data_IF_218535102741
#
_entry.id   IF_218535102741
#
_cell.length_a   1.000
_cell.length_b   1.000
_cell.length_c   1.000
_cell.angle_alpha   90.00
_cell.angle_beta   90.00
_cell.angle_gamma   90.00
#
_symmetry.space_group_name_H-M   'P 1'
#
loop_
_entity.id
_entity.type
_entity.pdbx_description
1 polymer ?
#
# COMPACT_ATOMS: atom_id res chain seq x y z
N UNK A 1 18.44 18.51 16.64
CA UNK A 1 17.24 19.19 16.29
C UNK A 1 16.10 18.29 16.74
N UNK A 2 14.78 18.58 17.16
CA UNK A 2 13.76 18.23 17.84
C UNK A 2 12.88 18.41 16.12
N UNK A 3 12.00 17.73 15.88
CA UNK A 3 10.33 17.53 14.87
C UNK A 3 9.96 18.41 16.16
N UNK A 4 9.42 19.33 15.62
CA UNK A 4 7.85 19.62 16.45
C UNK A 4 6.48 19.74 15.58
N UNK A 5 5.57 18.75 15.83
CA UNK A 5 4.61 18.20 14.81
C UNK A 5 3.01 19.32 16.16
N UNK A 6 3.19 20.45 15.95
CA UNK A 6 2.00 21.01 16.64
C UNK A 6 0.30 20.84 15.84
N UNK A 7 0.05 20.02 16.52
CA UNK A 7 -1.47 19.74 16.64
C UNK A 7 -2.64 20.79 15.84
N UNK A 8 -2.13 21.93 16.18
CA UNK A 8 -3.19 23.18 15.84
C UNK A 8 -2.91 23.47 14.07
N UNK A 9 -2.54 22.38 13.21
CA UNK A 9 -2.74 22.75 11.68
C UNK A 9 -1.35 23.56 11.26
N UNK A 10 -0.40 23.94 11.99
CA UNK A 10 1.01 24.51 11.26
C UNK A 10 1.67 23.55 11.06
N UNK A 11 2.35 23.55 10.26
CA UNK A 11 3.63 22.89 9.16
C UNK A 11 4.43 22.20 10.08
N UNK A 12 5.02 21.67 9.90
CA UNK A 12 6.13 20.73 11.17
C UNK A 12 7.30 21.84 10.69
N UNK A 13 8.04 21.51 12.15
CA UNK A 13 9.41 22.45 11.87
C UNK A 13 10.20 21.69 12.80
N UNK A 14 11.70 22.04 12.35
CA UNK A 14 12.96 21.62 13.22
C UNK A 14 13.03 22.26 14.21
N UNK A 15 13.30 22.18 15.59
CA UNK A 15 13.62 23.24 16.32
C UNK A 15 14.94 22.63 17.08
N UNK A 16 16.08 23.85 17.21
CA UNK A 16 17.39 23.72 17.98
C UNK A 16 17.02 22.85 19.54
N UNK A 17 17.82 22.13 19.94
CA UNK A 17 17.58 21.55 21.24
C UNK A 17 18.20 22.53 22.47
N UNK A 18 19.21 23.07 21.98
CA UNK A 18 20.15 24.34 23.31
C UNK A 18 18.83 25.28 23.30
N UNK A 19 18.90 25.24 24.66
CA UNK A 19 17.84 26.05 25.34
C UNK A 19 18.01 27.48 25.18
N UNK A 20 18.71 28.45 24.91
CA UNK A 20 19.42 29.56 24.45
C UNK A 20 19.48 29.49 22.47
N UNK A 21 19.45 28.75 21.83
CA UNK A 21 19.30 29.36 20.29
C UNK A 21 17.84 29.14 19.58
N UNK A 22 17.34 27.97 20.34
CA UNK A 22 15.80 27.85 19.80
C UNK A 22 15.05 28.23 18.10
N UNK A 23 16.24 28.11 17.53
CA UNK A 23 16.39 28.44 16.19
C UNK A 23 14.92 27.68 15.79
N UNK A 24 14.21 27.95 14.36
CA UNK A 24 13.54 26.94 13.92
C UNK A 24 13.28 26.82 12.90
N UNK A 25 13.75 25.79 11.81
CA UNK A 25 13.83 25.75 10.51
C UNK A 25 12.87 24.78 10.00
N UNK A 26 11.94 25.49 8.82
CA UNK A 26 10.84 24.62 8.44
C UNK A 26 11.93 23.67 7.69
N UNK A 27 10.71 22.22 7.42
CA UNK A 27 11.37 21.05 7.03
C UNK A 27 11.44 21.30 5.27
N UNK A 28 11.15 22.74 5.20
CA UNK A 28 11.79 22.56 3.55
C UNK A 28 13.10 23.78 3.36
N UNK A 29 13.63 23.70 4.19
CA UNK A 29 15.02 24.87 4.37
C UNK A 29 15.99 23.86 3.97
N UNK A 30 16.50 24.28 3.49
CA UNK A 30 18.32 24.03 2.55
C UNK A 30 17.66 22.72 1.42
N UNK A 31 16.34 22.38 1.07
CA UNK A 31 15.67 21.30 0.71
C UNK A 31 15.82 22.06 -0.97
N UNK A 32 15.51 21.24 -1.83
CA UNK A 32 14.79 21.74 -3.42
C UNK A 32 13.19 22.33 -3.01
N UNK A 33 12.88 22.53 -2.25
CA UNK A 33 11.49 22.94 -2.19
C UNK A 33 11.77 24.28 -0.94
N UNK A 34 12.83 24.95 -0.59
CA UNK A 34 12.89 26.03 0.09
C UNK A 34 12.67 27.48 -0.51
N UNK A 35 12.08 27.78 0.17
CA UNK A 35 11.50 29.64 -0.62
C UNK A 35 10.02 29.18 -1.31
N UNK A 36 9.49 27.68 -1.54
CA UNK A 36 7.86 27.46 -2.08
C UNK A 36 6.90 27.85 -1.41
N UNK A 37 6.32 28.11 -1.53
CA UNK A 37 4.48 28.56 -1.10
C UNK A 37 4.04 27.19 -0.79
N UNK A 38 3.36 26.74 -0.16
CA UNK A 38 3.01 25.54 0.27
C UNK A 38 1.73 24.91 -0.68
N UNK A 39 1.09 25.81 -1.24
CA UNK A 39 0.62 25.26 -2.76
C UNK A 39 1.18 25.04 -3.85
N UNK A 40 2.52 26.14 -4.15
CA UNK A 40 3.49 25.42 -5.05
C UNK A 40 4.42 23.74 -4.41
N UNK A 41 4.59 23.81 -3.29
CA UNK A 41 5.04 22.27 -2.71
C UNK A 41 3.82 21.38 -3.13
N UNK A 42 2.57 21.67 -2.83
CA UNK A 42 1.87 20.58 -3.25
C UNK A 42 1.31 20.06 -4.69
N UNK A 43 1.48 21.01 -5.48
CA UNK A 43 1.11 21.03 -6.55
C UNK A 43 2.49 20.32 -7.32
N UNK A 44 4.22 20.70 -6.34
CA UNK A 44 5.28 19.60 -7.02
C UNK A 44 5.09 18.41 -6.87
N UNK A 45 4.74 17.84 -5.60
CA UNK A 45 4.69 16.50 -5.35
C UNK A 45 3.64 15.99 -5.75
N UNK A 46 2.40 16.54 -6.51
CA UNK A 46 1.28 15.52 -7.10
C UNK A 46 2.16 15.89 -8.75
N UNK A 47 2.56 16.22 -9.15
CA UNK A 47 3.51 16.09 -10.55
C UNK A 47 4.63 15.36 -10.99
N UNK A 48 4.81 14.98 -9.19
CA UNK A 48 6.05 14.00 -9.20
C UNK A 48 5.13 12.94 -8.72
N UNK A 49 4.37 12.76 -8.32
CA UNK A 49 3.44 11.45 -8.32
C UNK A 49 2.92 10.43 -9.53
N UNK A 50 2.83 11.98 -10.26
CA UNK A 50 1.95 11.79 -11.94
C UNK A 50 3.44 10.86 -12.86
N UNK A 51 4.41 11.72 -12.34
CA UNK A 51 5.91 11.28 -13.14
C UNK A 51 5.93 9.75 -13.10
N UNK A 52 5.94 9.32 -11.18
CA UNK A 52 6.36 8.10 -10.80
C UNK A 52 5.12 7.02 -11.22
N UNK A 53 4.32 7.44 -11.16
CA UNK A 53 2.97 6.95 -11.47
C UNK A 53 2.97 6.31 -13.15
N UNK A 54 3.33 7.26 -14.06
CA UNK A 54 3.32 6.65 -15.14
C UNK A 54 4.59 5.80 -15.69
N UNK A 55 5.48 6.20 -14.90
CA UNK A 55 6.74 5.29 -15.09
C UNK A 55 6.91 3.77 -14.39
N UNK A 56 5.82 3.81 -12.95
CA UNK A 56 5.44 2.38 -12.79
C UNK A 56 4.54 1.85 -13.75
N UNK A 57 3.56 2.27 -14.45
CA UNK A 57 2.31 2.00 -15.13
C UNK A 57 3.17 0.92 -16.90
N UNK A 58 3.92 2.31 -16.91
CA UNK A 58 4.83 1.65 -18.24
C UNK A 58 5.79 1.19 -18.02
N UNK A 59 6.31 0.70 -16.90
CA UNK A 59 7.46 -0.20 -16.62
C UNK A 59 6.77 -1.16 -15.47
N UNK A 60 5.86 -1.75 -15.37
CA UNK A 60 5.83 -2.90 -14.51
C UNK A 60 6.59 -3.92 -14.10
N UNK A 61 7.00 -3.95 -13.00
CA UNK A 61 7.74 -4.67 -12.10
C UNK A 61 6.90 -6.51 -12.14
N UNK A 62 7.98 -7.16 -12.68
CA UNK A 62 7.42 -8.62 -12.80
C UNK A 62 8.19 -9.15 -11.80
N UNK A 63 7.64 -10.05 -10.90
CA UNK A 63 7.94 -10.35 -9.70
C UNK A 63 8.29 -11.94 -9.69
N UNK A 64 8.75 -12.65 -8.84
CA UNK A 64 8.95 -14.12 -8.92
C UNK A 64 9.89 -14.81 -9.27
N UNK A 65 9.56 -16.13 -9.82
CA UNK A 65 9.89 -16.99 -10.68
C UNK A 65 10.85 -18.48 -9.95
N UNK A 66 11.35 -19.22 -10.57
CA UNK A 66 11.48 -20.50 -10.29
C UNK A 66 11.88 -20.53 -8.79
N UNK A 67 11.38 -20.95 -7.71
CA UNK A 67 11.85 -21.41 -6.81
C UNK A 67 11.68 -20.32 -5.42
N UNK A 68 10.87 -18.94 -6.09
CA UNK A 68 10.04 -18.35 -5.27
C UNK A 68 8.98 -18.50 -4.77
N UNK A 69 8.11 -17.74 -3.98
CA UNK A 69 6.99 -17.46 -3.43
C UNK A 69 6.23 -15.96 -3.11
N UNK A 70 4.97 -15.98 -4.05
CA UNK A 70 4.66 -14.74 -4.27
C UNK A 70 3.26 -14.81 -3.36
N UNK A 71 2.83 -13.85 -2.17
CA UNK A 71 1.71 -14.00 -1.54
C UNK A 71 0.72 -13.31 -2.87
N UNK A 72 -0.04 -13.43 -2.96
CA UNK A 72 -1.45 -12.50 -3.34
C UNK A 72 -3.03 -12.14 -2.84
N UNK A 73 -3.12 -11.46 -2.86
CA UNK A 73 -4.37 -10.72 -2.13
C UNK A 73 -4.83 -9.49 -2.82
N UNK A 74 -6.37 -9.52 -2.54
CA UNK A 74 -7.19 -8.29 -2.51
C UNK A 74 -7.37 -7.31 -1.37
N UNK A 75 -7.74 -5.94 -1.89
CA UNK A 75 -7.92 -5.44 -0.46
C UNK A 75 -8.68 -4.31 -1.03
N UNK A 76 -9.80 -3.67 -0.17
CA UNK A 76 -10.58 -2.50 -0.57
C UNK A 76 -9.92 -1.84 0.39
N UNK A 77 -9.02 -0.88 -0.90
CA UNK A 77 -8.23 0.63 -0.19
C UNK A 77 -9.02 1.85 0.15
N UNK A 78 -10.46 1.94 -0.78
CA UNK A 78 -11.18 3.35 -0.34
C UNK A 78 -12.65 2.75 0.00
N UNK A 79 -13.23 3.13 1.30
CA UNK A 79 -14.60 2.99 1.75
C UNK A 79 -15.31 4.03 1.59
N UNK A 80 -16.19 4.57 0.85
CA UNK A 80 -17.11 5.66 1.28
C UNK A 80 -17.42 5.81 2.83
N UNK A 81 -17.29 7.07 3.45
CA UNK A 81 -18.09 7.73 4.74
C UNK A 81 -19.44 7.36 4.38
N UNK A 82 -20.08 6.89 5.26
CA UNK A 82 -21.41 6.84 5.06
C UNK A 82 -22.21 8.21 5.19
N UNK A 83 -23.13 8.52 4.41
CA UNK A 83 -23.91 9.53 4.18
C UNK A 83 -24.08 10.67 4.58
N UNK A 84 -22.95 11.11 5.59
CA UNK A 84 -22.72 12.64 5.90
C UNK A 84 -22.09 13.74 5.31
N UNK A 85 -20.49 13.13 5.12
CA UNK A 85 -19.39 14.18 4.81
C UNK A 85 -18.37 13.56 3.38
N UNK A 86 -18.21 12.85 2.58
CA UNK A 86 -17.81 12.77 1.37
C UNK A 86 -17.82 11.36 0.77
N UNK A 87 -18.40 10.65 -0.48
CA UNK A 87 -18.21 10.36 -1.29
C UNK A 87 -16.76 9.91 -1.69
N UNK A 88 -15.95 9.06 -1.68
CA UNK A 88 -14.72 8.45 -2.19
C UNK A 88 -15.61 7.18 -2.79
N UNK A 89 -15.02 6.78 -3.96
CA UNK A 89 -15.45 5.67 -4.33
C UNK A 89 -14.84 4.93 -3.84
N UNK A 90 -15.41 3.52 -4.00
CA UNK A 90 -15.19 2.21 -3.90
C UNK A 90 -14.06 1.70 -4.47
N UNK A 91 -12.79 1.95 -4.03
CA UNK A 91 -11.70 1.07 -5.05
C UNK A 91 -11.06 -0.23 -4.35
N UNK A 92 -11.02 -1.17 -5.08
CA UNK A 92 -10.25 -2.50 -5.21
C UNK A 92 -8.94 -2.56 -5.60
N UNK A 93 -8.05 -2.71 -4.65
CA UNK A 93 -6.44 -2.76 -5.09
C UNK A 93 -6.34 -4.45 -4.99
N UNK A 94 -5.68 -5.15 -6.12
CA UNK A 94 -5.13 -6.23 -6.04
C UNK A 94 -3.49 -6.42 -6.15
N UNK A 95 -2.91 -7.23 -5.47
CA UNK A 95 -1.64 -7.06 -5.30
C UNK A 95 -0.73 -8.53 -4.95
N UNK A 96 0.22 -8.23 -5.12
CA UNK A 96 1.44 -9.36 -4.75
C UNK A 96 2.62 -8.99 -4.29
N UNK A 97 3.41 -9.56 -3.44
CA UNK A 97 4.81 -9.70 -2.97
C UNK A 97 5.70 -10.91 -2.98
N UNK A 98 6.58 -11.01 -3.31
CA UNK A 98 7.79 -12.33 -3.07
C UNK A 98 8.62 -12.13 -1.72
N UNK A 99 8.12 -13.19 -1.59
CA UNK A 99 8.61 -13.03 0.10
C UNK A 99 10.04 -13.14 0.09
N UNK A 100 10.77 -13.67 -0.42
CA UNK A 100 11.97 -13.89 -1.01
C UNK A 100 12.67 -12.33 -1.15
N UNK A 101 12.27 -11.47 -2.12
CA UNK A 101 13.07 -10.23 -2.11
C UNK A 101 12.22 -8.83 -1.65
N UNK A 102 11.08 -9.64 -1.33
CA UNK A 102 10.46 -7.90 -0.83
C UNK A 102 9.43 -7.54 -1.92
N UNK A 103 9.76 -7.66 -2.90
CA UNK A 103 9.19 -6.82 -3.77
C UNK A 103 7.97 -7.16 -4.38
N UNK A 104 7.24 -6.29 -4.37
CA UNK A 104 5.40 -6.38 -4.67
C UNK A 104 5.57 -5.54 -6.13
N UNK A 105 3.97 -5.06 -5.86
CA UNK A 105 3.16 -4.96 -7.32
C UNK A 105 1.86 -4.65 -6.56
N UNK A 106 1.18 -3.59 -6.79
CA UNK A 106 -0.18 -3.20 -6.57
C UNK A 106 -0.96 -2.38 -7.18
N UNK A 107 -2.09 -2.94 -8.29
CA UNK A 107 -2.67 -2.73 -8.95
C UNK A 107 -4.19 -2.16 -8.71
N UNK A 108 -4.76 -1.21 -9.14
CA UNK A 108 -5.79 -0.75 -8.88
C UNK A 108 -7.09 -1.48 -9.47
N UNK A 109 -8.26 -2.23 -9.13
CA UNK A 109 -8.98 -2.92 -10.09
C UNK A 109 -10.60 -2.62 -9.79
N UNK A 110 -11.51 -2.74 -10.65
CA UNK A 110 -12.85 -2.73 -10.56
C UNK A 110 -13.74 -3.81 -9.18
N UNK A 111 -13.04 -4.56 -9.44
CA UNK A 111 -13.67 -6.10 -8.39
C UNK A 111 -12.28 -6.77 -8.40
N UNK A 112 -12.81 -7.80 -7.28
CA UNK A 112 -12.02 -8.82 -6.82
C UNK A 112 -12.43 -10.22 -7.51
N UNK A 113 -13.24 -10.39 -8.88
CA UNK A 113 -13.24 -11.44 -9.47
C UNK A 113 -12.13 -11.75 -9.94
N UNK A 114 -12.04 -13.59 -10.15
CA UNK A 114 -11.00 -14.40 -10.95
C UNK A 114 -10.65 -14.37 -12.48
N UNK A 115 -11.59 -13.22 -12.96
CA UNK A 115 -11.68 -13.12 -14.18
C UNK A 115 -10.70 -12.13 -14.36
N UNK A 116 -10.42 -11.10 -13.13
CA UNK A 116 -9.58 -9.73 -13.26
C UNK A 116 -8.66 -10.60 -12.41
N UNK A 117 -8.44 -11.12 -11.09
CA UNK A 117 -7.28 -11.49 -10.99
C UNK A 117 -6.33 -12.52 -11.29
N UNK A 118 -6.83 -13.33 -12.22
CA UNK A 118 -5.79 -14.20 -12.97
C UNK A 118 -4.75 -13.54 -13.89
N UNK A 119 -5.43 -12.40 -15.22
CA UNK A 119 -4.88 -12.36 -16.17
C UNK A 119 -3.78 -11.36 -15.48
N UNK A 120 -3.82 -10.47 -13.97
CA UNK A 120 -3.09 -10.08 -13.36
C UNK A 120 -1.97 -10.51 -12.87
N UNK A 121 -1.75 -12.12 -12.50
CA UNK A 121 -0.65 -13.06 -11.64
C UNK A 121 0.07 -13.43 -13.17
N UNK A 122 -0.74 -13.43 -14.09
CA UNK A 122 -0.06 -14.09 -15.84
C UNK A 122 1.02 -12.23 -15.50
N UNK A 123 0.82 -11.63 -15.62
CA UNK A 123 1.48 -10.20 -16.20
C UNK A 123 2.24 -9.88 -15.11
N UNK A 124 1.98 -10.17 -13.93
CA UNK A 124 3.12 -9.49 -12.80
C UNK A 124 4.00 -10.43 -11.90
N UNK A 125 3.64 -11.88 -12.27
CA UNK A 125 4.23 -12.73 -11.62
C UNK A 125 5.12 -14.02 -12.83
N UNK A 126 5.80 -14.12 -12.38
CA UNK A 126 6.92 -15.11 -13.80
C UNK A 126 6.74 -16.37 -13.25
N UNK A 127 6.34 -16.96 -14.80
CA UNK A 127 6.16 -18.43 -14.82
C UNK A 127 7.62 -19.27 -13.96
N UNK A 128 6.99 -20.29 -13.52
CA UNK A 128 7.66 -21.41 -12.28
C UNK A 128 7.39 -20.53 -10.89
N UNK A 129 6.64 -19.96 -10.51
CA UNK A 129 6.47 -19.12 -8.85
C UNK A 129 5.66 -20.09 -8.55
N UNK A 130 5.86 -20.41 -7.11
CA UNK A 130 4.49 -20.68 -6.02
C UNK A 130 4.09 -19.31 -5.69
N UNK A 131 2.46 -19.29 -6.56
CA UNK A 131 1.65 -18.49 -5.99
C UNK A 131 0.56 -18.70 -4.58
N UNK A 132 0.97 -18.39 -3.48
CA UNK A 132 0.12 -18.58 -2.51
C UNK A 132 -1.32 -17.33 -2.53
N UNK A 133 -2.27 -18.08 -2.51
CA UNK A 133 -3.66 -17.08 -2.06
C UNK A 133 -4.31 -17.68 -1.11
N UNK A 134 -5.21 -16.93 -0.37
CA UNK A 134 -6.25 -17.39 0.48
C UNK A 134 -7.32 -17.85 -0.50
N UNK A 135 -7.73 -19.17 0.42
CA UNK A 135 -8.78 -20.26 -0.56
C UNK A 135 -10.33 -19.80 -1.22
N UNK A 136 -9.92 -18.86 -1.53
CA UNK A 136 -11.04 -18.39 -2.79
C UNK A 136 -11.33 -19.55 -4.41
N UNK A 137 -12.61 -19.68 -4.11
CA UNK A 137 -12.76 -20.72 -5.06
C UNK A 137 -12.51 -20.26 -6.73
N UNK A 138 -12.30 -19.04 -6.90
CA UNK A 138 -12.20 -18.30 -8.20
C UNK A 138 -10.62 -18.83 -8.84
N UNK A 139 -9.65 -18.86 -7.78
CA UNK A 139 -8.32 -19.16 -8.13
C UNK A 139 -8.22 -21.02 -8.69
N UNK A 140 -9.07 -21.83 -8.42
CA UNK A 140 -9.06 -23.32 -8.73
C UNK A 140 -7.97 -23.45 -9.91
N UNK A 141 -8.14 -22.23 -11.56
CA UNK A 141 -8.00 -22.66 -12.14
C UNK A 141 -6.29 -22.35 -12.37
N UNK A 142 -5.72 -21.51 -11.47
CA UNK A 142 -4.46 -21.40 -11.24
C UNK A 142 -3.36 -22.57 -11.31
N UNK A 143 -3.67 -23.70 -11.18
CA UNK A 143 -3.29 -25.02 -10.94
C UNK A 143 -2.86 -25.68 -12.52
N UNK A 144 -3.31 -24.90 -13.36
CA UNK A 144 -3.73 -25.81 -14.66
C UNK A 144 -2.73 -24.37 -15.47
N UNK A 145 -2.28 -23.62 -14.92
CA UNK A 145 -1.16 -22.66 -15.53
C UNK A 145 0.28 -22.94 -15.49
N UNK A 146 1.50 -22.58 -15.75
CA UNK A 146 2.95 -22.60 -15.46
C UNK A 146 2.89 -21.65 -13.61
N UNK A 147 2.36 -22.43 -12.99
CA UNK A 147 2.26 -22.07 -11.60
C UNK A 147 2.06 -23.32 -10.62
N UNK A 148 3.10 -23.17 -9.55
CA UNK A 148 2.57 -24.09 -8.52
C UNK A 148 1.83 -23.61 -7.56
N UNK A 149 0.35 -23.65 -7.10
CA UNK A 149 -0.59 -23.20 -6.54
C UNK A 149 -0.64 -23.20 -4.95
N UNK A 150 -0.63 -22.82 -4.55
CA UNK A 150 -0.62 -23.19 -2.88
C UNK A 150 -2.15 -22.11 -2.19
N UNK A 151 -2.71 -23.09 -1.05
CA UNK A 151 -4.26 -21.74 -0.93
C UNK A 151 -4.09 -22.24 0.64
N UNK A 152 -4.41 -21.16 1.46
CA UNK A 152 -4.69 -20.97 2.83
C UNK A 152 -6.22 -20.59 3.00
N UNK A 153 -6.79 -22.09 4.00
CA UNK A 153 -8.10 -21.72 4.53
C UNK A 153 -7.89 -20.90 5.78
N UNK A 154 -8.06 -19.38 6.02
CA UNK A 154 -7.86 -19.00 6.81
C UNK A 154 -9.12 -18.84 7.76
N UNK A 155 -10.41 -19.62 7.79
CA UNK A 155 -11.04 -19.91 8.35
C UNK A 155 -11.13 -21.33 9.23
N UNK A 156 -10.07 -22.15 8.71
CA UNK A 156 -9.44 -23.08 9.63
C UNK A 156 -8.10 -22.90 9.97
N UNK A 157 -7.43 -22.76 9.32
CA UNK A 157 -6.04 -22.11 9.72
C UNK A 157 -5.14 -20.83 9.39
N UNK A 158 -4.58 -19.95 10.18
CA UNK A 158 -3.51 -19.23 10.15
C UNK A 158 -2.29 -19.85 9.28
N UNK A 159 -1.43 -20.83 9.32
CA UNK A 159 -0.42 -21.26 8.72
C UNK A 159 -1.01 -22.91 8.18
N UNK A 160 -1.22 -23.07 6.93
CA UNK A 160 -1.48 -24.44 6.67
C UNK A 160 -1.04 -25.64 6.71
N UNK A 161 -1.20 -26.52 7.76
CA UNK A 161 -0.65 -27.55 8.72
C UNK A 161 0.76 -28.40 8.35
N UNK A 162 0.53 -28.52 6.52
CA UNK A 162 1.18 -29.57 5.60
C UNK A 162 1.78 -28.71 4.96
N UNK A 163 1.19 -27.68 4.31
CA UNK A 163 2.19 -27.12 3.45
C UNK A 163 2.51 -25.82 4.03
N UNK A 164 2.83 -25.69 5.05
CA UNK A 164 3.12 -23.90 5.99
C UNK A 164 2.90 -22.73 5.13
N UNK A 165 1.64 -22.92 4.07
CA UNK A 165 1.10 -21.45 3.73
C UNK A 165 0.48 -20.71 4.28
N UNK A 166 0.74 -19.25 4.16
CA UNK A 166 0.34 -18.40 4.92
C UNK A 166 0.15 -17.17 4.03
N UNK A 167 -0.22 -16.20 4.42
CA UNK A 167 -0.64 -14.63 3.38
C UNK A 167 -0.36 -13.45 4.40
N UNK A 168 0.96 -13.38 5.47
CA UNK A 168 0.80 -12.75 6.66
C UNK A 168 1.98 -11.81 5.89
N UNK A 169 3.13 -11.94 4.92
CA UNK A 169 3.78 -10.76 4.10
C UNK A 169 2.64 -9.61 3.70
N UNK A 170 1.67 -10.60 2.83
CA UNK A 170 0.87 -9.59 1.99
C UNK A 170 0.02 -8.68 2.96
N UNK A 171 -0.27 -9.12 4.31
CA UNK A 171 -1.05 -8.79 5.24
C UNK A 171 -0.43 -7.32 5.69
N UNK A 172 0.81 -7.57 5.93
CA UNK A 172 1.59 -6.37 6.51
C UNK A 172 1.76 -5.76 5.61
N UNK A 173 1.58 -6.00 4.15
CA UNK A 173 2.17 -4.78 2.97
C UNK A 173 0.36 -3.87 3.14
N UNK A 174 -0.82 -4.47 3.23
CA UNK A 174 -1.74 -3.99 3.12
C UNK A 174 -2.03 -2.88 4.51
N UNK A 175 -1.42 -3.29 5.55
CA UNK A 175 -1.30 -2.46 6.88
C UNK A 175 -0.76 -1.05 6.55
N UNK A 176 0.83 -1.55 5.89
CA UNK A 176 1.62 0.24 5.27
C UNK A 176 0.76 0.45 4.53
N UNK A 177 0.09 0.01 3.30
CA UNK A 177 -0.47 0.68 2.52
C UNK A 177 -1.42 1.32 2.78
N UNK A 178 -2.42 0.91 3.41
CA UNK A 178 -3.22 1.87 4.17
C UNK A 178 -3.38 2.70 5.33
N UNK A 179 -1.93 2.67 6.33
CA UNK A 179 -1.59 3.54 7.15
C UNK A 179 -2.44 4.95 7.05
N UNK A 180 -1.70 5.72 6.18
CA UNK A 180 -2.09 6.89 5.75
C UNK A 180 -3.65 7.02 5.35
N UNK A 181 -4.54 6.22 5.04
CA UNK A 181 -6.05 6.31 4.98
C UNK A 181 -6.54 6.13 6.86
N UNK A 182 -5.43 5.64 7.45
CA UNK A 182 -6.40 4.96 8.49
C UNK A 182 -5.60 6.45 9.59
N UNK A 183 -4.08 7.01 9.45
CA UNK A 183 -4.08 8.39 10.38
C UNK A 183 -4.88 9.64 9.45
N UNK A 184 -5.55 9.48 8.27
CA UNK A 184 -6.46 10.36 8.17
C UNK A 184 -7.84 9.97 8.87
N UNK A 185 -8.61 8.76 9.70
CA UNK A 185 -9.35 8.42 9.96
C UNK A 185 -9.03 8.77 11.42
N UNK A 186 -7.80 8.25 11.76
CA UNK A 186 -8.54 9.44 13.45
C UNK A 186 -8.19 10.45 13.83
N UNK A 187 -6.99 11.05 12.90
CA UNK A 187 -7.49 12.76 12.94
C UNK A 187 -8.36 13.35 13.09
N UNK A 188 -10.07 12.76 12.74
CA UNK A 188 -11.29 13.48 12.53
C UNK A 188 -12.06 13.20 13.97
N UNK A 189 -11.49 12.10 14.39
CA UNK A 189 -11.99 11.98 16.21
C UNK A 189 -11.67 12.87 16.85
N UNK A 190 -11.13 13.74 16.88
CA UNK A 190 -11.12 14.72 18.32
C UNK A 190 -12.11 16.16 17.99
N UNK A 191 -13.11 14.71 18.31
CA UNK A 191 -14.70 16.23 18.82
C UNK A 191 -14.28 16.70 19.95
N UNK A 192 -14.17 18.39 20.00
CA UNK A 192 -14.51 19.11 21.02
C UNK A 192 -15.80 18.87 22.00
N UNK A 193 -15.00 18.28 23.09
CA UNK A 193 -16.55 18.78 24.17
C UNK A 193 -16.43 19.81 24.40
N UNK A 194 -17.56 20.69 24.34
CA UNK A 194 -18.03 21.80 25.03
C UNK A 194 -18.60 21.01 26.40
#
# INVERSE_FOLDING_TARGET
MKLTVEGNGKAPRWRCHKAQCRTEVSLRTGTWLDGLSANCSVSWKRLLREVATESLLSNPLIIGGPNRTVEVDETLYSKSKSHRDRLYPEQWVFGGVCRETGEFFLVPVENRSSRTSIPLIRQYIRPGTTVMTDCWGGYRSLSQEDFTHLSVNHSINIVHPVTGAHTQTVKSLWAEVKRSNMLRRTVVARRRYR
#
